data_IF_552774805581
#
_entry.id   IF_552774805581
#
_cell.length_a   1.000
_cell.length_b   1.000
_cell.length_c   1.000
_cell.angle_alpha   90.00
_cell.angle_beta   90.00
_cell.angle_gamma   90.00
#
_symmetry.space_group_name_H-M   'P 1'
#
loop_
_entity.id
_entity.type
_entity.pdbx_description
1 polymer ?
#
# COMPACT_ATOMS: atom_id res chain seq x y z
N UNK A 1 2.95 -5.01 -21.10
CA UNK A 1 2.12 -3.56 -21.83
C UNK A 1 0.36 -4.45 -21.95
N UNK A 2 -0.44 -3.74 -20.89
CA UNK A 2 -2.17 -4.62 -21.70
C UNK A 2 -2.26 -4.92 -23.59
N UNK A 3 -3.15 -5.90 -23.49
CA UNK A 3 -3.21 -6.19 -24.87
C UNK A 3 -4.76 -4.89 -25.37
N UNK A 4 -4.99 -4.06 -24.75
CA UNK A 4 -6.30 -3.56 -24.64
C UNK A 4 -6.31 -2.83 -25.79
N UNK A 5 -6.92 -2.48 -26.73
CA UNK A 5 -6.98 -1.94 -28.14
C UNK A 5 -7.06 -0.40 -27.60
N UNK A 6 -8.46 0.19 -25.96
CA UNK A 6 -8.25 1.12 -25.93
C UNK A 6 -6.93 1.97 -25.48
N UNK A 7 -6.27 0.92 -24.28
CA UNK A 7 -4.67 1.53 -23.85
C UNK A 7 -3.88 1.56 -25.07
N UNK A 8 -3.81 0.87 -25.99
CA UNK A 8 -2.65 1.16 -27.07
C UNK A 8 -2.94 2.68 -27.46
N UNK A 9 -4.47 2.85 -27.86
CA UNK A 9 -4.43 4.58 -28.53
C UNK A 9 -4.51 5.64 -28.02
N UNK A 10 -4.26 5.38 -26.38
CA UNK A 10 -3.98 6.40 -25.43
C UNK A 10 -2.68 6.26 -25.53
N UNK A 11 -1.87 5.26 -25.59
CA UNK A 11 -0.28 5.20 -25.17
C UNK A 11 0.24 6.09 -26.83
N UNK A 12 -0.19 5.61 -27.91
CA UNK A 12 -0.15 6.00 -29.21
C UNK A 12 -0.36 7.85 -29.59
N UNK A 13 -1.23 7.87 -28.90
CA UNK A 13 -1.98 9.88 -28.46
C UNK A 13 -0.68 10.12 -27.63
N UNK A 14 -0.35 9.66 -27.05
CA UNK A 14 0.40 10.26 -25.77
C UNK A 14 2.05 10.39 -27.00
N UNK A 15 2.63 9.57 -27.07
CA UNK A 15 4.10 9.63 -27.97
C UNK A 15 3.64 10.73 -29.23
N UNK A 16 2.26 11.15 -29.56
CA UNK A 16 2.50 11.76 -30.64
C UNK A 16 2.67 13.49 -30.43
N UNK A 17 1.87 13.32 -29.32
CA UNK A 17 1.64 14.80 -28.43
C UNK A 17 3.20 14.85 -27.78
N UNK A 18 3.74 14.35 -27.13
CA UNK A 18 4.91 14.01 -26.95
C UNK A 18 6.33 14.49 -27.83
N UNK A 19 6.10 14.38 -29.02
CA UNK A 19 6.98 14.62 -30.24
C UNK A 19 6.75 16.14 -31.13
N UNK A 20 5.52 16.84 -30.84
CA UNK A 20 5.06 18.13 -30.75
C UNK A 20 5.11 18.93 -29.79
N UNK A 21 5.99 18.46 -28.94
CA UNK A 21 6.26 18.77 -27.66
C UNK A 21 4.98 19.96 -26.84
N UNK A 22 3.61 19.06 -27.45
CA UNK A 22 2.96 19.66 -26.30
C UNK A 22 2.35 19.09 -24.99
N UNK A 23 3.00 19.78 -24.20
CA UNK A 23 2.95 19.80 -22.61
C UNK A 23 1.66 18.95 -22.09
N UNK A 24 0.81 20.05 -22.28
CA UNK A 24 -0.96 19.88 -21.64
C UNK A 24 -1.07 19.32 -22.16
N UNK A 25 -1.48 18.75 -23.99
CA UNK A 25 -1.65 17.82 -24.22
C UNK A 25 -1.42 16.41 -24.02
N UNK A 26 -0.04 16.11 -23.47
CA UNK A 26 0.43 15.01 -22.78
C UNK A 26 -0.30 15.09 -21.32
N UNK A 27 -0.38 15.72 -20.11
CA UNK A 27 -1.28 16.03 -19.18
C UNK A 27 -2.26 15.47 -19.55
N UNK A 28 -3.03 15.83 -20.29
CA UNK A 28 -4.59 15.08 -20.73
C UNK A 28 -4.67 14.29 -20.56
N UNK A 29 -4.00 13.90 -21.80
CA UNK A 29 -3.80 12.89 -22.64
C UNK A 29 -3.60 11.45 -21.60
N UNK A 30 -2.78 11.71 -21.03
CA UNK A 30 -1.99 10.71 -19.77
C UNK A 30 -3.37 10.79 -18.43
N UNK A 31 -4.17 11.85 -18.28
CA UNK A 31 -4.88 11.72 -17.29
C UNK A 31 -6.19 10.65 -18.01
N UNK A 32 -6.70 11.39 -18.87
CA UNK A 32 -7.75 9.87 -19.95
C UNK A 32 -7.20 8.57 -19.92
N UNK A 33 -5.63 8.28 -19.86
CA UNK A 33 -5.26 6.97 -20.25
C UNK A 33 -5.49 6.14 -18.64
N UNK A 34 -4.69 7.21 -17.60
CA UNK A 34 -5.14 7.15 -16.18
C UNK A 34 -6.53 5.96 -15.90
N UNK A 35 -7.04 7.04 -16.04
CA UNK A 35 -9.15 7.25 -15.94
C UNK A 35 -9.15 5.39 -16.88
N UNK A 36 -8.95 4.94 -17.79
CA UNK A 36 -9.33 3.98 -18.82
C UNK A 36 -8.78 2.86 -18.23
N UNK A 37 -7.35 2.75 -17.96
CA UNK A 37 -6.28 1.81 -17.35
C UNK A 37 -6.75 1.43 -16.12
N UNK A 38 -7.31 2.34 -15.01
CA UNK A 38 -7.88 2.34 -13.76
C UNK A 38 -9.39 1.52 -13.57
N UNK A 39 -10.08 1.63 -14.74
CA UNK A 39 -11.53 0.99 -15.03
C UNK A 39 -11.23 -0.54 -15.41
N UNK A 40 -10.25 -0.45 -16.44
CA UNK A 40 -10.13 -1.86 -17.35
C UNK A 40 -9.42 -3.10 -16.31
N UNK A 41 -8.59 -2.54 -15.46
CA UNK A 41 -7.73 -3.73 -14.86
C UNK A 41 -8.67 -4.57 -13.91
N UNK A 42 -9.05 -5.85 -14.60
CA UNK A 42 -9.49 -6.73 -13.92
C UNK A 42 -8.71 -7.94 -14.29
N UNK A 43 -8.08 -8.45 -13.17
CA UNK A 43 -7.41 -9.82 -13.07
C UNK A 43 -7.91 -10.71 -13.70
N UNK A 44 -7.07 -11.44 -14.67
CA UNK A 44 -8.15 -12.66 -15.56
C UNK A 44 -7.94 -14.03 -14.82
N UNK A 45 -6.55 -13.87 -14.51
CA UNK A 45 -5.91 -15.30 -14.30
C UNK A 45 -4.89 -14.99 -12.79
N UNK A 46 -4.79 -16.02 -11.88
CA UNK A 46 -3.72 -15.67 -10.99
C UNK A 46 -2.23 -14.97 -11.13
N UNK A 47 -1.83 -15.76 -12.46
CA UNK A 47 -0.33 -15.12 -12.44
C UNK A 47 -0.60 -13.27 -12.91
N UNK A 48 -1.29 -12.76 -13.81
CA UNK A 48 -1.91 -11.53 -13.67
C UNK A 48 -2.32 -10.60 -12.49
N UNK A 49 -3.16 -11.38 -11.51
CA UNK A 49 -3.10 -10.83 -10.09
C UNK A 49 -1.75 -10.88 -9.17
N UNK A 50 -0.88 -11.72 -9.38
CA UNK A 50 0.05 -11.90 -8.53
C UNK A 50 0.94 -10.32 -9.55
N UNK A 51 1.33 -10.59 -10.73
CA UNK A 51 2.09 -9.31 -11.89
C UNK A 51 1.23 -7.66 -11.10
N UNK A 52 -0.02 -7.54 -11.04
CA UNK A 52 -0.88 -6.30 -10.44
C UNK A 52 -0.21 -6.32 -8.97
N UNK A 53 0.21 -6.93 -7.72
CA UNK A 53 0.57 -7.07 -6.79
C UNK A 53 1.92 -6.57 -6.29
N UNK A 54 2.82 -7.33 -7.34
CA UNK A 54 4.28 -7.02 -7.90
C UNK A 54 4.47 -5.73 -8.10
N UNK A 55 3.80 -5.37 -9.28
CA UNK A 55 3.77 -4.15 -9.84
C UNK A 55 3.67 -3.09 -8.77
N UNK A 56 2.48 -2.89 -7.95
CA UNK A 56 2.32 -1.98 -6.86
C UNK A 56 3.24 -2.51 -5.65
N UNK A 57 3.86 -3.67 -5.17
CA UNK A 57 5.07 -3.30 -4.43
C UNK A 57 6.03 -2.75 -5.18
N UNK A 58 6.27 -3.11 -6.33
CA UNK A 58 7.75 -2.25 -6.92
C UNK A 58 8.04 -0.98 -6.92
N UNK A 59 6.42 -0.37 -7.22
CA UNK A 59 6.05 1.46 -7.38
C UNK A 59 6.09 1.79 -5.89
N UNK A 60 5.36 1.20 -4.87
CA UNK A 60 5.50 2.16 -3.60
C UNK A 60 6.61 1.39 -2.87
N UNK A 61 7.39 0.96 -2.63
CA UNK A 61 8.56 0.48 -2.04
C UNK A 61 9.59 0.95 -2.33
N UNK A 62 9.53 1.59 -4.05
CA UNK A 62 10.56 2.29 -4.23
C UNK A 62 10.48 4.10 -4.09
N UNK A 63 9.01 4.57 -3.51
CA UNK A 63 8.54 5.49 -2.94
C UNK A 63 8.74 5.42 -1.59
N UNK A 64 8.60 4.65 -1.01
CA UNK A 64 9.28 4.50 0.68
C UNK A 64 10.63 4.65 1.05
N UNK A 65 11.48 3.80 -0.18
CA UNK A 65 13.03 3.60 0.10
C UNK A 65 13.67 4.87 -0.78
N UNK A 66 12.85 5.65 -1.49
CA UNK A 66 13.30 7.76 -1.89
C UNK A 66 12.88 8.03 -0.65
N UNK A 67 12.14 7.98 0.08
CA UNK A 67 11.42 8.94 1.69
C UNK A 67 12.76 8.84 2.51
N UNK A 68 13.07 6.95 2.40
CA UNK A 68 14.20 6.67 3.30
C UNK A 68 15.54 7.24 3.40
N UNK A 69 15.94 7.35 2.00
CA UNK A 69 17.32 7.79 1.66
C UNK A 69 16.94 9.65 1.72
N UNK A 70 16.26 10.23 1.38
CA UNK A 70 15.86 12.02 2.04
C UNK A 70 15.90 11.68 3.91
N UNK A 71 15.35 10.83 4.29
CA UNK A 71 15.34 11.34 5.69
C UNK A 71 16.98 10.71 6.10
N UNK A 72 17.32 9.80 5.83
CA UNK A 72 18.94 10.03 5.97
C UNK A 72 19.95 10.70 5.79
N UNK A 73 19.65 11.61 4.78
CA UNK A 73 20.29 12.81 4.15
C UNK A 73 20.11 13.87 5.44
N UNK A 74 18.49 14.11 5.51
CA UNK A 74 17.93 14.93 6.51
C UNK A 74 18.40 15.04 7.65
N UNK A 75 19.21 13.79 8.39
CA UNK A 75 19.28 13.26 9.72
C UNK A 75 20.73 13.54 9.62
N UNK A 76 21.98 13.44 8.61
CA UNK A 76 22.97 13.27 8.57
C UNK A 76 23.07 15.13 8.88
N UNK A 77 22.62 15.76 7.96
CA UNK A 77 22.82 17.35 7.92
C UNK A 77 22.36 18.08 9.09
N UNK A 78 21.44 17.40 9.51
CA UNK A 78 20.79 17.96 11.04
C UNK A 78 21.96 17.86 12.31
N UNK A 79 22.68 16.07 12.02
CA UNK A 79 23.97 16.15 12.83
C UNK A 79 25.20 16.84 12.67
N UNK A 80 25.48 17.52 11.98
CA UNK A 80 26.46 18.20 11.83
C UNK A 80 26.55 19.69 12.52
N UNK A 81 24.88 20.16 12.95
CA UNK A 81 24.74 20.98 13.63
C UNK A 81 23.30 20.81 14.19
N UNK A 82 23.24 20.04 15.05
CA UNK A 82 22.14 20.06 16.54
C UNK A 82 21.46 21.23 16.68
N UNK A 83 21.89 22.32 16.58
CA UNK A 83 21.38 23.30 17.10
C UNK A 83 20.82 24.32 16.33
N UNK A 84 21.05 23.82 14.65
CA UNK A 84 19.88 24.35 13.44
C UNK A 84 18.69 24.00 13.53
N UNK A 85 17.60 24.86 14.12
CA UNK A 85 16.17 24.65 13.83
C UNK A 85 15.45 24.38 12.43
N UNK A 86 15.79 25.43 11.22
CA UNK A 86 15.44 24.98 9.98
C UNK A 86 15.62 23.61 9.49
N UNK A 87 17.45 23.22 10.16
CA UNK A 87 17.72 21.44 9.81
C UNK A 87 16.98 20.17 10.55
N UNK A 88 16.43 20.96 11.92
CA UNK A 88 15.87 19.81 12.70
C UNK A 88 13.64 19.82 12.35
N UNK A 89 13.44 20.59 12.05
CA UNK A 89 12.13 20.79 11.14
C UNK A 89 12.65 20.32 10.00
N UNK A 90 13.50 20.30 8.90
CA UNK A 90 13.61 19.56 7.66
C UNK A 90 13.47 18.05 8.03
N UNK A 91 13.91 17.37 9.33
CA UNK A 91 14.45 15.96 9.93
C UNK A 91 12.92 16.02 9.59
N UNK A 92 12.16 16.86 10.65
CA UNK A 92 10.91 16.52 11.36
C UNK A 92 9.92 16.13 9.71
N UNK A 93 9.81 17.36 8.89
CA UNK A 93 8.99 16.92 7.95
C UNK A 93 9.38 15.63 7.28
N UNK A 94 10.81 14.90 7.17
CA UNK A 94 11.07 14.28 5.48
C UNK A 94 10.42 12.70 7.02
N UNK A 95 10.59 12.65 8.47
CA UNK A 95 10.13 11.79 9.17
C UNK A 95 8.87 11.14 8.67
N UNK A 96 7.79 12.55 8.75
CA UNK A 96 6.48 12.16 8.71
C UNK A 96 6.36 12.00 7.49
N UNK A 97 6.27 12.47 6.18
CA UNK A 97 6.71 12.17 4.81
C UNK A 97 7.04 10.00 4.92
N UNK A 98 8.03 9.83 5.67
CA UNK A 98 8.56 8.40 5.52
C UNK A 98 7.77 7.32 5.92
N UNK A 99 7.27 8.26 7.29
CA UNK A 99 5.81 7.44 8.32
C UNK A 99 4.67 6.96 6.95
N UNK A 100 4.16 8.26 6.34
CA UNK A 100 2.44 8.50 5.34
C UNK A 100 3.18 7.72 4.50
N UNK A 101 4.55 7.46 3.42
CA UNK A 101 4.78 6.66 2.82
C UNK A 101 4.63 5.15 2.64
N UNK A 102 5.33 5.27 4.06
CA UNK A 102 5.00 3.35 4.30
C UNK A 102 4.09 3.05 3.89
N UNK A 103 3.01 3.43 5.20
CA UNK A 103 1.45 3.38 5.59
C UNK A 103 0.88 3.22 4.03
N UNK A 104 0.79 4.71 2.84
CA UNK A 104 0.57 4.53 1.80
C UNK A 104 0.91 2.85 1.16
N UNK A 105 2.49 2.46 1.13
CA UNK A 105 2.57 1.50 0.74
C UNK A 105 2.18 0.13 1.23
N UNK A 106 1.59 0.13 2.59
CA UNK A 106 1.06 -1.06 3.25
C UNK A 106 -0.64 -1.02 2.33
N UNK A 107 -1.06 0.56 2.51
CA UNK A 107 -2.61 0.19 2.52
C UNK A 107 -2.91 -0.13 0.97
N UNK A 108 -1.83 0.57 0.00
CA UNK A 108 -1.68 -0.37 -1.23
C UNK A 108 -1.59 -1.42 -1.80
N UNK A 109 -0.61 -2.35 -1.16
CA UNK A 109 -0.14 -3.33 -1.02
C UNK A 109 -1.19 -4.68 -0.89
N UNK A 110 -1.94 -4.19 0.03
CA UNK A 110 -2.66 -4.54 1.21
C UNK A 110 -4.33 -4.62 0.11
N UNK A 111 -4.39 -3.33 -0.71
CA UNK A 111 -5.70 -3.87 -1.32
C UNK A 111 -5.61 -4.51 -2.21
N UNK A 112 -4.56 -4.74 -3.26
CA UNK A 112 -4.09 -5.33 -4.22
C UNK A 112 -4.35 -6.80 -4.21
N UNK A 113 -3.53 -7.16 -2.81
CA UNK A 113 -3.71 -8.63 -2.31
C UNK A 113 -5.16 -8.54 -1.60
N UNK A 114 -5.84 -8.17 -1.75
CA UNK A 114 -7.95 -8.54 -1.44
C UNK A 114 -8.15 -8.13 -2.64
N UNK A 115 -7.53 -7.80 -3.48
CA UNK A 115 -8.29 -7.96 -5.13
C UNK A 115 -8.28 -9.36 -5.44
N UNK A 116 -6.78 -9.53 -5.01
CA UNK A 116 -6.38 -11.20 -5.43
C UNK A 116 -7.60 -12.24 -5.01
N UNK A 117 -7.58 -11.89 -3.38
CA UNK A 117 -8.66 -13.08 -2.53
C UNK A 117 -9.46 -12.92 -3.17
N UNK A 118 -10.62 -11.78 -3.81
CA UNK A 118 -11.51 -11.65 -4.27
C UNK A 118 -12.03 -12.38 -5.37
N UNK A 119 -11.15 -12.13 -6.64
CA UNK A 119 -10.99 -13.23 -7.78
C UNK A 119 -10.99 -13.96 -7.51
N UNK A 120 -9.93 -15.01 -6.76
CA UNK A 120 -10.15 -16.41 -6.24
C UNK A 120 -11.28 -17.08 -5.75
N UNK A 121 -11.78 -16.12 -4.90
CA UNK A 121 -13.15 -16.13 -4.98
C UNK A 121 -14.43 -16.76 -5.25
N UNK A 122 -14.66 -15.33 -5.87
CA UNK A 122 -15.85 -15.38 -7.21
C UNK A 122 -15.46 -16.65 -8.52
N UNK A 123 -13.81 -17.32 -8.10
CA UNK A 123 -13.67 -18.62 -9.16
C UNK A 123 -14.23 -20.05 -8.34
N UNK A 124 -14.26 -19.64 -6.76
CA UNK A 124 -14.41 -20.68 -6.09
C UNK A 124 -13.12 -21.42 -5.48
N UNK A 125 -12.25 -20.82 -5.78
CA UNK A 125 -11.10 -21.41 -5.36
C UNK A 125 -10.58 -21.19 -4.02
N UNK A 126 -11.33 -20.30 -3.40
CA UNK A 126 -11.00 -20.15 -1.91
C UNK A 126 -12.74 -19.71 -1.46
N UNK A 127 -12.94 -20.79 -0.36
CA UNK A 127 -14.17 -19.85 0.79
C UNK A 127 -14.68 -18.78 1.22
N UNK A 128 -15.13 -18.09 0.97
CA UNK A 128 -15.00 -16.70 2.12
C UNK A 128 -16.90 -16.42 2.58
N UNK A 129 -16.49 -16.20 4.14
CA UNK A 129 -17.72 -15.74 4.70
C UNK A 129 -18.65 -14.78 4.33
N UNK A 130 -19.80 -14.47 4.26
CA UNK A 130 -20.66 -13.05 3.77
C UNK A 130 -19.99 -11.88 4.68
N UNK A 131 -19.81 -11.95 6.13
CA UNK A 131 -18.37 -11.03 6.56
C UNK A 131 -17.64 -10.80 6.02
N UNK A 132 -16.37 -11.95 5.92
CA UNK A 132 -14.80 -11.75 5.16
C UNK A 132 -14.79 -10.81 3.49
N UNK A 133 -16.49 -11.29 2.92
CA UNK A 133 -16.14 -10.69 1.61
C UNK A 133 -16.43 -9.12 1.68
N UNK A 134 -17.42 -8.88 2.92
CA UNK A 134 -17.80 -7.36 3.07
C UNK A 134 -16.12 -6.57 3.87
N UNK A 135 -15.62 -7.43 4.80
CA UNK A 135 -14.45 -6.94 5.08
C UNK A 135 -13.28 -6.10 4.16
N UNK A 136 -12.81 -7.44 2.96
CA UNK A 136 -12.14 -7.73 2.08
C UNK A 136 -12.69 -6.01 1.31
N UNK A 137 -14.02 -6.15 0.84
CA UNK A 137 -14.00 -5.26 -0.01
C UNK A 137 -14.68 -3.54 0.62
N UNK A 138 -13.98 -3.57 1.85
CA UNK A 138 -14.19 -2.17 2.52
C UNK A 138 -16.06 -1.88 2.46
N UNK A 139 -16.92 -2.76 2.77
CA UNK A 139 -17.98 -2.50 2.53
C UNK A 139 -19.14 -2.87 4.53
N UNK A 140 -20.08 -2.12 4.41
CA UNK A 140 -20.61 -2.31 5.57
C UNK A 140 -22.30 -2.29 4.87
N UNK A 141 -23.21 -3.36 5.21
CA UNK A 141 -24.63 -3.63 4.78
C UNK A 141 -25.14 -2.47 6.30
N UNK A 142 -26.20 -1.96 5.42
CA UNK A 142 -27.69 -1.38 6.08
C UNK A 142 -29.01 -1.63 5.79
N UNK A 143 -30.18 -1.64 6.53
CA UNK A 143 -31.42 -2.09 5.96
C UNK A 143 -31.74 -0.58 5.45
N UNK A 144 -31.70 -0.41 4.11
CA UNK A 144 -32.63 0.90 3.98
C UNK A 144 -33.99 1.17 3.14
N UNK A 145 -34.56 1.76 4.54
CA UNK A 145 -36.38 1.19 4.49
C UNK A 145 -37.00 1.93 3.30
N UNK A 146 -36.54 2.65 2.35
CA UNK A 146 -37.33 3.11 1.25
C UNK A 146 -37.08 1.79 0.27
N UNK A 147 -35.44 1.37 -0.15
CA UNK A 147 -35.79 0.27 -0.46
C UNK A 147 -35.79 -0.78 -0.22
N UNK A 148 -36.03 -1.20 0.95
CA UNK A 148 -37.16 -2.13 1.90
C UNK A 148 -35.55 -3.56 1.85
N UNK A 149 -34.34 -3.25 1.70
CA UNK A 149 -33.76 -4.32 1.48
C UNK A 149 -32.14 -3.67 2.22
N UNK A 150 -31.39 -4.67 2.45
CA UNK A 150 -29.68 -4.22 2.82
C UNK A 150 -29.06 -3.36 1.30
N UNK A 151 -28.36 -2.52 1.93
CA UNK A 151 -27.68 -2.40 0.93
C UNK A 151 -25.85 -2.02 1.14
N UNK A 152 -25.48 -1.93 0.61
CA UNK A 152 -23.91 -2.13 0.67
C UNK A 152 -23.59 -0.85 0.87
N UNK A 153 -23.11 0.44 1.80
CA UNK A 153 -22.19 1.74 1.49
C UNK A 153 -20.70 1.26 2.40
N UNK A 154 -20.21 1.66 1.46
CA UNK A 154 -18.62 1.87 1.78
C UNK A 154 -18.44 2.23 3.30
N UNK A 155 -17.63 1.10 3.81
CA UNK A 155 -16.58 1.61 4.98
C UNK A 155 -15.87 1.61 5.12
N UNK A 156 -14.49 2.29 5.55
CA UNK A 156 -13.69 2.33 6.26
C UNK A 156 -12.94 1.57 7.27
N UNK A 157 -12.90 0.53 7.08
CA UNK A 157 -12.91 -0.21 8.47
C UNK A 157 -11.97 -0.52 9.04
N UNK A 158 -11.43 -1.34 9.95
CA UNK A 158 -10.32 -0.90 10.87
C UNK A 158 -9.25 -1.34 10.10
N UNK A 159 -8.00 -0.63 9.52
CA UNK A 159 -7.01 -1.09 8.78
C UNK A 159 -6.26 -2.36 9.29
N UNK A 160 -6.31 -2.49 10.48
CA UNK A 160 -5.93 -3.57 11.03
C UNK A 160 -6.12 -5.07 11.10
N UNK A 161 -8.12 -4.88 10.78
CA UNK A 161 -8.53 -5.80 10.95
C UNK A 161 -8.46 -6.32 9.46
N UNK A 162 -8.36 -5.86 8.30
CA UNK A 162 -8.26 -5.87 7.18
C UNK A 162 -7.08 -6.17 6.53
N UNK A 163 -6.18 -5.83 7.37
CA UNK A 163 -4.79 -6.46 7.06
C UNK A 163 -4.64 -7.73 7.67
N UNK A 164 -5.48 -8.12 8.86
CA UNK A 164 -4.79 -9.26 9.75
C UNK A 164 -6.13 -10.97 8.50
N UNK A 165 -6.91 -10.23 8.46
CA UNK A 165 -7.97 -11.21 7.67
C UNK A 165 -7.11 -11.48 6.24
N UNK A 166 -6.08 -10.56 5.72
CA UNK A 166 -5.76 -10.27 4.44
C UNK A 166 -4.54 -11.58 4.27
N UNK A 167 -4.07 -11.58 5.12
CA UNK A 167 -2.72 -12.62 5.75
C UNK A 167 -2.91 -13.35 6.27
N UNK A 168 -4.42 -14.03 6.94
CA UNK A 168 -5.02 -14.89 6.77
C UNK A 168 -5.70 -16.20 6.14
N UNK A 169 -5.72 -15.23 4.83
CA UNK A 169 -6.57 -15.95 3.81
C UNK A 169 -5.66 -15.72 2.01
N UNK A 170 -5.19 -14.82 2.49
CA UNK A 170 -4.06 -14.85 1.00
C UNK A 170 -3.09 -16.36 1.18
N UNK A 171 -2.56 -16.59 2.01
CA UNK A 171 -1.64 -18.07 2.22
C UNK A 171 -2.45 -19.06 1.02
N UNK A 172 -3.76 -19.17 1.48
CA UNK A 172 -4.60 -20.28 0.53
C UNK A 172 -5.11 -20.30 -0.66
N UNK A 173 -4.83 -19.07 -1.33
CA UNK A 173 -5.12 -18.31 -2.74
C UNK A 173 -3.51 -19.22 -3.60
N UNK A 174 -2.39 -19.20 -2.59
CA UNK A 174 -1.14 -19.31 -3.11
C UNK A 174 -0.40 -20.81 -2.89
N UNK A 175 -1.73 -21.61 -2.14
CA UNK A 175 -0.97 -22.67 -1.17
C UNK A 175 -0.18 -22.74 -0.03
N UNK A 176 0.41 -21.44 0.18
CA UNK A 176 1.32 -21.25 1.17
C UNK A 176 0.99 -21.57 2.75
N UNK A 177 1.67 -22.62 3.47
CA UNK A 177 1.68 -23.05 4.70
C UNK A 177 1.94 -22.01 5.98
N UNK A 178 1.86 -20.48 5.39
CA UNK A 178 2.66 -19.22 6.09
C UNK A 178 1.50 -19.17 7.36
N UNK A 179 1.60 -18.89 8.50
CA UNK A 179 0.74 -18.34 9.38
C UNK A 179 1.33 -17.37 9.97
N UNK A 180 0.49 -15.83 10.49
CA UNK A 180 1.15 -14.82 10.32
C UNK A 180 1.44 -15.10 11.94
N UNK A 181 2.66 -14.36 12.01
CA UNK A 181 3.68 -14.42 12.92
C UNK A 181 3.24 -12.90 13.71
N UNK A 182 2.72 -13.02 14.88
CA UNK A 182 1.95 -12.09 15.96
C UNK A 182 2.78 -11.48 17.15
N UNK A 183 3.48 -12.77 17.26
CA UNK A 183 4.46 -12.78 18.77
C UNK A 183 5.52 -12.10 18.42
N UNK A 184 6.20 -11.48 17.64
CA UNK A 184 7.22 -11.14 17.25
C UNK A 184 7.20 -9.34 17.59
N UNK A 185 8.44 -9.13 18.23
CA UNK A 185 8.54 -7.73 18.42
C UNK A 185 8.05 -6.90 16.94
N UNK A 186 8.18 -7.37 16.14
CA UNK A 186 7.95 -6.86 14.71
C UNK A 186 6.80 -6.29 14.21
N UNK A 187 5.65 -7.25 15.18
CA UNK A 187 4.33 -6.89 15.15
C UNK A 187 3.41 -5.91 16.10
N UNK A 188 4.27 -5.51 16.73
CA UNK A 188 4.16 -4.43 18.24
C UNK A 188 4.82 -3.58 17.83
N UNK A 189 5.95 -3.43 17.05
CA UNK A 189 6.62 -2.24 16.34
C UNK A 189 5.69 -1.37 15.15
N UNK A 190 4.83 -2.54 14.46
CA UNK A 190 4.26 -2.09 13.33
C UNK A 190 2.84 -1.37 13.76
N UNK A 191 2.22 -1.98 15.28
CA UNK A 191 0.99 -1.47 15.42
C UNK A 191 1.36 -0.37 16.31
N UNK A 192 2.37 0.12 16.87
CA UNK A 192 2.90 1.48 17.33
C UNK A 192 2.92 2.42 16.40
N UNK A 193 3.87 1.98 15.48
CA UNK A 193 4.26 3.28 13.89
C UNK A 193 2.87 3.67 13.48
N UNK A 194 1.64 2.42 13.53
CA UNK A 194 0.34 2.86 13.24
C UNK A 194 -0.10 4.09 14.29
N UNK A 195 0.05 4.17 15.19
CA UNK A 195 -0.41 5.07 16.13
C UNK A 195 0.31 6.83 15.77
N UNK A 196 1.85 6.46 15.53
CA UNK A 196 2.27 7.17 15.11
C UNK A 196 2.23 8.41 14.07
N UNK A 197 1.79 7.43 12.91
CA UNK A 197 0.66 7.74 11.36
C UNK A 197 -0.49 8.68 11.77
N UNK A 198 -1.23 7.86 12.53
CA UNK A 198 -2.29 8.22 12.69
C UNK A 198 -2.57 10.06 13.33
N UNK A 199 -1.43 9.69 14.74
CA UNK A 199 -1.32 11.03 15.05
C UNK A 199 -0.63 12.11 13.94
N UNK A 200 0.32 11.62 13.01
CA UNK A 200 0.88 12.55 12.05
C UNK A 200 -0.14 13.28 10.62
N UNK A 201 -1.00 11.64 10.64
CA UNK A 201 -2.07 12.29 10.02
C UNK A 201 -3.42 12.93 10.22
N UNK A 202 -3.83 12.81 11.43
CA UNK A 202 -4.94 13.22 11.90
C UNK A 202 -4.36 13.86 13.65
N UNK A 203 -3.34 14.89 13.14
CA UNK A 203 -3.14 15.64 14.40
C UNK A 203 -4.20 16.25 15.21
N UNK A 204 -4.34 15.71 16.14
CA UNK A 204 -5.00 16.89 17.39
C UNK A 204 -4.35 18.34 18.39
N UNK A 205 -2.81 17.89 18.05
CA UNK A 205 -2.28 18.73 19.32
C UNK A 205 -1.33 19.31 18.32
N UNK A 206 -0.32 20.25 18.42
CA UNK A 206 1.13 20.34 18.19
C UNK A 206 1.83 19.25 18.16
N UNK A 207 2.23 18.88 19.55
CA UNK A 207 2.98 17.63 19.80
C UNK A 207 2.77 16.35 18.91
N UNK A 208 1.55 15.85 18.33
CA UNK A 208 1.62 14.73 17.59
C UNK A 208 2.49 14.87 16.07
N UNK A 209 2.96 16.38 15.48
CA UNK A 209 3.59 15.90 14.56
C UNK A 209 5.32 15.97 15.18
N UNK A 210 5.21 15.99 16.09
CA UNK A 210 6.58 15.51 16.49
C UNK A 210 6.85 14.19 16.34
N UNK A 211 7.79 13.39 15.59
CA UNK A 211 8.48 12.04 15.64
C UNK A 211 9.78 11.90 16.48
N UNK A 212 9.41 10.81 17.51
CA UNK A 212 10.52 10.60 18.29
C UNK A 212 11.61 10.10 17.32
N UNK A 213 13.26 9.94 17.66
CA UNK A 213 14.19 9.43 16.59
C UNK A 213 13.97 7.71 17.12
N UNK A 214 13.60 7.12 17.69
CA UNK A 214 12.95 6.00 18.34
C UNK A 214 12.33 4.77 16.99
N UNK A 215 11.41 5.91 16.49
CA UNK A 215 11.01 5.80 15.47
C UNK A 215 10.87 5.08 14.28
N UNK A 216 12.14 5.95 13.98
CA UNK A 216 12.96 5.20 12.57
C UNK A 216 14.08 4.62 13.21
N UNK A 217 14.74 4.58 14.12
CA UNK A 217 16.07 3.63 14.67
C UNK A 217 15.68 1.96 15.53
N UNK A 218 14.36 2.07 16.06
CA UNK A 218 13.97 0.69 16.10
C UNK A 218 12.39 0.12 15.32
N UNK A 219 11.67 1.16 15.60
CA UNK A 219 9.78 0.55 15.03
C UNK A 219 9.77 -0.11 13.62
N UNK A 220 10.34 1.47 12.90
CA UNK A 220 9.79 1.47 11.95
C UNK A 220 10.95 0.08 10.74
N UNK A 221 12.14 0.23 11.29
CA UNK A 221 12.39 -1.06 10.78
C UNK A 221 12.03 -2.38 11.00
N UNK A 222 12.01 -2.59 12.56
CA UNK A 222 11.24 -3.74 12.77
C UNK A 222 9.48 -3.80 11.93
N UNK A 223 8.86 -2.92 11.92
CA UNK A 223 7.52 -2.62 11.36
C UNK A 223 7.94 -3.09 9.93
N UNK A 224 8.81 -2.83 9.07
CA UNK A 224 8.99 -3.24 7.92
C UNK A 224 9.39 -4.47 7.58
N UNK A 225 10.08 -5.06 8.70
CA UNK A 225 10.98 -6.14 7.85
C UNK A 225 9.86 -7.22 8.54
N UNK A 226 8.72 -7.19 9.30
CA UNK A 226 7.99 -7.94 9.61
C UNK A 226 6.55 -8.10 8.65
N UNK A 227 6.54 -6.94 7.88
CA UNK A 227 5.79 -6.49 7.19
C UNK A 227 5.91 -7.26 6.13
N UNK A 228 7.53 -7.02 5.04
CA UNK A 228 7.66 -7.59 3.78
C UNK A 228 7.72 -8.92 4.20
N UNK A 229 8.73 -9.54 5.40
CA UNK A 229 8.46 -10.81 5.69
C UNK A 229 7.27 -11.57 5.61
N UNK A 230 6.04 -10.96 6.03
CA UNK A 230 4.63 -11.32 5.82
C UNK A 230 4.33 -11.97 4.78
N UNK A 231 4.71 -10.55 4.16
CA UNK A 231 3.72 -10.87 2.64
C UNK A 231 4.54 -11.78 1.48
N UNK A 232 6.11 -12.13 1.98
CA UNK A 232 6.79 -13.20 1.00
C UNK A 232 6.23 -14.32 1.50
N UNK A 233 5.97 -14.60 3.32
CA UNK A 233 5.74 -15.72 3.59
C UNK A 233 4.18 -16.30 2.83
N UNK A 234 3.19 -15.13 3.01
CA UNK A 234 1.96 -14.94 2.38
C UNK A 234 1.79 -16.03 1.25
N UNK A 235 2.43 -15.07 0.47
CA UNK A 235 2.78 -15.33 -1.55
C UNK A 235 3.32 -16.31 -1.89
N UNK A 236 4.36 -16.81 -1.04
CA UNK A 236 5.51 -17.72 -1.55
C UNK A 236 6.19 -17.48 -2.89
N UNK A 237 6.56 -16.04 -3.28
CA UNK A 237 6.88 -15.97 -4.74
C UNK A 237 7.61 -15.38 -4.80
N UNK A 238 8.78 -15.85 -6.03
CA UNK A 238 10.05 -15.79 -5.69
C UNK A 238 10.41 -14.33 -6.26
N UNK A 239 9.69 -13.81 -7.27
CA UNK A 239 10.24 -12.28 -7.49
C UNK A 239 9.31 -11.04 -6.39
N UNK A 240 9.01 -11.40 -5.58
CA UNK A 240 7.71 -10.95 -4.61
C UNK A 240 8.97 -10.64 -3.49
N UNK A 241 10.03 -11.69 -3.25
CA UNK A 241 10.66 -11.88 -2.56
C UNK A 241 11.93 -11.24 -2.58
N UNK A 242 12.41 -11.27 -3.88
CA UNK A 242 13.42 -10.35 -4.32
C UNK A 242 12.86 -8.95 -4.32
N UNK A 243 12.35 -8.83 -4.81
CA UNK A 243 12.27 -7.01 -5.03
C UNK A 243 11.65 -6.32 -3.69
N UNK A 244 11.17 -7.80 -2.39
CA UNK A 244 11.11 -7.20 -1.20
C UNK A 244 12.38 -7.59 -0.14
N UNK A 245 13.61 -7.93 -1.02
CA UNK A 245 14.89 -7.95 -0.46
C UNK A 245 15.58 -6.64 -0.11
N UNK A 246 16.83 -6.56 0.92
CA UNK A 246 17.51 -5.69 0.79
C UNK A 246 16.87 -4.58 2.36
N UNK A 247 15.77 -5.37 2.85
CA UNK A 247 15.35 -5.18 4.26
C UNK A 247 16.33 -5.28 5.41
N UNK A 248 17.48 -4.99 5.58
CA UNK A 248 18.41 -5.32 6.50
C UNK A 248 18.61 -4.13 7.55
#
# INVERSE_FOLDING_TARGET
MSNDPEVKRHVEKLEALQREEDVQGVVDALGELLKTVSRTFRPTDLAHSLQSLRGTVSVLKGDTDRCLVRYELAFRDWLSDTRDQEKHKLLQFELRQLIRTFFAEVEGTMYSARQVILWAHERGEVGLSVPEQALLREESYRFDSKAKAAVAKPAFGNALDSLLLTFTVIPRVFGSQSSLDLSRFGWQAFRELLEVRNAVTHPKELINLVVNAEVVTKKLPAARKWYYGSLVAAVDDAELRDLLRGVG
#
